data_IF_981136878065
#
_entry.id   IF_981136878065
#
_cell.length_a   1.000
_cell.length_b   1.000
_cell.length_c   1.000
_cell.angle_alpha   90.00
_cell.angle_beta   90.00
_cell.angle_gamma   90.00
#
_symmetry.space_group_name_H-M   'P 1'
#
loop_
_entity.id
_entity.type
_entity.pdbx_description
1 polymer ?
#
# COMPACT_ATOMS: atom_id res chain seq x y z
N UNK A 1 12.31 4.25 -4.90
CA UNK A 1 10.47 3.30 -4.57
C UNK A 1 11.33 2.39 -4.94
N UNK A 2 11.16 1.65 -3.20
CA UNK A 2 11.88 0.45 -3.06
C UNK A 2 10.57 -1.05 -2.70
N UNK A 3 11.10 -1.55 -3.39
CA UNK A 3 10.16 -3.13 -4.01
C UNK A 3 10.47 -4.77 -3.13
N UNK A 4 9.56 -4.99 -2.83
CA UNK A 4 9.71 -6.91 -2.12
C UNK A 4 9.45 -7.33 -3.46
N UNK A 5 9.98 -8.26 -3.67
CA UNK A 5 9.61 -9.39 -4.50
C UNK A 5 9.78 -10.70 -4.33
N UNK A 6 8.94 -11.82 -3.68
CA UNK A 6 8.50 -12.95 -3.23
C UNK A 6 8.25 -13.89 -4.23
N UNK A 7 9.06 -14.70 -3.94
CA UNK A 7 8.55 -15.91 -5.02
C UNK A 7 9.83 -16.90 -4.97
N UNK A 8 9.55 -18.40 -4.88
CA UNK A 8 10.36 -19.25 -4.33
C UNK A 8 11.29 -20.24 -5.42
N UNK A 9 11.00 -19.35 -6.64
CA UNK A 9 11.69 -19.37 -7.71
C UNK A 9 12.66 -17.99 -8.11
N UNK A 10 13.25 -17.69 -7.56
CA UNK A 10 13.63 -16.17 -7.29
C UNK A 10 14.86 -15.93 -8.38
N UNK A 11 15.75 -16.78 -8.19
CA UNK A 11 16.44 -16.89 -9.36
C UNK A 11 16.27 -17.26 -10.82
N UNK A 12 15.44 -17.69 -10.79
CA UNK A 12 14.37 -17.48 -12.27
C UNK A 12 14.27 -16.19 -13.09
N UNK A 13 13.62 -15.10 -11.82
CA UNK A 13 13.38 -14.06 -11.82
C UNK A 13 14.50 -12.66 -11.80
N UNK A 14 15.61 -13.49 -12.17
CA UNK A 14 16.88 -12.33 -12.59
C UNK A 14 17.02 -11.32 -13.41
N UNK A 15 16.15 -11.70 -14.88
CA UNK A 15 15.79 -10.74 -15.51
C UNK A 15 14.66 -9.51 -15.67
N UNK A 16 13.99 -10.04 -14.80
CA UNK A 16 12.71 -9.05 -14.61
C UNK A 16 13.09 -8.62 -13.26
N UNK A 17 13.94 -8.81 -12.20
CA UNK A 17 14.43 -7.83 -11.30
C UNK A 17 15.66 -6.95 -12.10
N UNK A 18 16.14 -6.96 -13.32
CA UNK A 18 16.89 -6.44 -13.30
C UNK A 18 16.78 -5.60 -14.43
N UNK A 19 15.71 -6.17 -14.68
CA UNK A 19 14.82 -5.16 -15.95
C UNK A 19 13.75 -3.58 -15.15
N UNK A 20 13.04 -4.40 -13.76
CA UNK A 20 12.88 -3.52 -13.02
C UNK A 20 13.96 -2.32 -12.16
N UNK A 21 14.97 -2.56 -11.90
CA UNK A 21 16.15 -1.79 -11.28
C UNK A 21 16.67 -0.96 -12.63
N UNK A 22 16.41 -1.16 -13.75
CA UNK A 22 17.00 -0.35 -14.82
C UNK A 22 16.24 0.44 -15.13
N UNK A 23 14.57 0.38 -14.54
CA UNK A 23 13.88 1.18 -14.41
C UNK A 23 14.07 2.25 -13.09
N UNK A 24 14.73 2.03 -12.56
CA UNK A 24 14.93 2.85 -11.41
C UNK A 24 14.21 2.78 -10.20
N UNK A 25 13.84 1.52 -9.83
CA UNK A 25 13.23 0.83 -8.92
C UNK A 25 14.19 0.02 -8.11
N UNK A 26 14.17 0.05 -6.81
CA UNK A 26 15.47 -0.72 -5.89
C UNK A 26 14.61 -1.69 -5.70
N UNK A 27 14.78 -3.46 -5.92
CA UNK A 27 13.93 -4.73 -5.86
C UNK A 27 14.82 -5.00 -5.00
N UNK A 28 14.15 -5.39 -3.82
CA UNK A 28 14.96 -6.38 -2.75
C UNK A 28 14.21 -8.04 -3.48
N UNK A 29 14.77 -9.25 -3.20
CA UNK A 29 13.44 -10.24 -3.31
C UNK A 29 14.11 -11.56 -2.19
N UNK A 30 12.87 -12.48 -2.03
CA UNK A 30 13.08 -13.36 -1.10
C UNK A 30 12.47 -14.33 -1.61
N UNK A 31 12.62 -15.79 -0.66
CA UNK A 31 12.25 -16.96 -1.38
C UNK A 31 11.19 -17.19 -0.78
N UNK A 32 11.02 -16.70 0.62
CA UNK A 32 9.40 -17.61 1.06
C UNK A 32 8.95 -16.78 2.05
N UNK A 33 7.68 -17.03 2.50
CA UNK A 33 6.78 -15.91 3.30
C UNK A 33 6.99 -15.44 4.56
N UNK A 34 8.10 -16.48 4.93
CA UNK A 34 8.64 -15.86 6.86
C UNK A 34 9.93 -15.16 6.27
N UNK A 35 10.70 -15.32 5.49
CA UNK A 35 11.74 -14.54 5.25
C UNK A 35 10.86 -13.41 5.01
N UNK A 36 9.88 -13.33 4.56
CA UNK A 36 9.25 -11.49 3.54
C UNK A 36 8.54 -11.04 4.87
N UNK A 37 7.91 -11.43 5.96
CA UNK A 37 7.34 -10.76 6.84
C UNK A 37 8.61 -10.30 8.04
N UNK A 38 9.64 -11.07 8.15
CA UNK A 38 10.55 -10.61 8.93
C UNK A 38 11.30 -9.19 7.95
N UNK A 39 11.59 -8.98 6.64
CA UNK A 39 11.91 -8.22 6.10
C UNK A 39 11.18 -6.94 5.66
N UNK A 40 9.70 -7.41 5.81
CA UNK A 40 8.74 -6.04 6.08
C UNK A 40 8.72 -5.39 7.28
N UNK A 41 8.89 -6.26 8.33
CA UNK A 41 9.50 -5.63 9.29
C UNK A 41 10.19 -5.03 10.18
N UNK A 42 11.38 -5.11 9.30
CA UNK A 42 12.47 -4.13 9.74
C UNK A 42 12.90 -3.07 8.28
N UNK A 43 12.11 -3.69 7.36
CA UNK A 43 12.51 -2.65 6.28
C UNK A 43 10.94 -1.71 5.69
N UNK A 44 11.02 -0.86 5.84
CA UNK A 44 9.62 -0.65 4.89
C UNK A 44 10.07 -0.03 3.08
N UNK A 45 9.06 -0.92 2.66
CA UNK A 45 8.73 -1.43 1.13
C UNK A 45 7.36 -0.54 0.59
N UNK A 46 7.55 0.15 -0.74
CA UNK A 46 6.73 0.87 -1.24
C UNK A 46 5.97 -0.04 -1.83
N UNK A 47 6.42 -1.06 -2.05
CA UNK A 47 5.41 -2.25 -3.04
C UNK A 47 5.89 -3.72 -2.95
N UNK A 48 5.48 -4.67 -2.48
CA UNK A 48 5.04 -6.20 -2.61
C UNK A 48 4.37 -6.45 -3.51
N UNK A 49 5.51 -7.79 -4.45
CA UNK A 49 5.07 -8.66 -4.99
C UNK A 49 5.42 -9.94 -4.71
N UNK A 50 4.15 -10.45 -4.13
CA UNK A 50 4.11 -11.80 -3.68
C UNK A 50 3.24 -12.86 -4.50
N UNK A 51 4.47 -13.88 -4.76
CA UNK A 51 3.84 -15.35 -5.44
C UNK A 51 2.79 -15.78 -4.39
N UNK A 52 2.02 -16.60 -5.26
CA UNK A 52 1.05 -17.35 -3.98
C UNK A 52 1.76 -18.72 -3.73
N UNK A 53 2.06 -19.23 -5.08
CA UNK A 53 2.40 -21.14 -4.50
C UNK A 53 3.95 -20.99 -4.19
N UNK A 54 3.83 -20.64 -2.99
CA UNK A 54 5.23 -20.88 -2.09
C UNK A 54 5.33 -22.00 -1.65
N UNK A 55 6.38 -22.94 -1.19
CA UNK A 55 6.67 -24.00 0.08
C UNK A 55 6.82 -23.63 1.50
N UNK A 56 5.56 -24.05 2.02
CA UNK A 56 5.81 -24.39 3.12
C UNK A 56 4.70 -22.94 3.52
N UNK A 57 4.85 -21.72 3.63
CA UNK A 57 3.78 -21.13 3.82
C UNK A 57 3.21 -20.13 2.30
N UNK A 58 2.07 -20.29 1.84
CA UNK A 58 1.77 -19.84 1.12
C UNK A 58 1.62 -17.90 0.73
N UNK A 59 1.70 -17.84 -0.80
CA UNK A 59 1.35 -16.09 -0.76
C UNK A 59 -0.05 -15.55 0.25
N UNK A 60 -1.36 -16.50 -0.08
CA UNK A 60 -2.31 -16.10 0.34
C UNK A 60 -2.39 -16.60 2.27
N UNK A 61 -1.61 -17.19 2.77
CA UNK A 61 -1.70 -17.22 4.05
C UNK A 61 0.07 -16.05 4.60
N UNK A 62 0.71 -15.90 3.81
CA UNK A 62 1.56 -14.59 3.86
C UNK A 62 1.23 -13.55 3.76
N UNK A 63 0.04 -13.26 3.17
CA UNK A 63 -0.52 -11.48 2.79
C UNK A 63 -1.10 -11.36 3.95
N UNK A 64 -2.02 -11.60 4.91
CA UNK A 64 -2.53 -10.83 6.28
C UNK A 64 -1.73 -10.54 7.09
N UNK A 65 -0.44 -11.18 7.28
CA UNK A 65 0.55 -11.10 8.24
C UNK A 65 1.32 -9.92 8.07
N UNK A 66 1.31 -10.02 6.34
CA UNK A 66 2.49 -8.70 6.07
C UNK A 66 1.09 -7.47 5.99
N UNK A 67 0.00 -7.46 5.95
CA UNK A 67 -0.84 -6.33 6.13
C UNK A 67 -1.08 -5.77 8.08
N UNK A 68 -1.18 -6.73 8.77
CA UNK A 68 -1.11 -6.53 10.19
C UNK A 68 0.34 -5.69 10.13
N UNK A 69 1.00 -5.68 9.61
CA UNK A 69 2.41 -4.57 10.18
C UNK A 69 2.84 -3.77 8.93
N UNK A 70 1.98 -3.68 7.88
CA UNK A 70 2.37 -2.58 7.05
C UNK A 70 0.92 -2.60 6.20
N UNK A 71 -0.32 -2.08 6.56
CA UNK A 71 -1.62 -2.13 5.96
C UNK A 71 -1.40 -1.53 4.99
N UNK A 72 -1.34 -0.35 5.10
CA UNK A 72 -1.09 0.72 3.55
C UNK A 72 -0.35 0.04 2.23
N UNK A 73 0.97 -0.61 2.48
CA UNK A 73 1.52 -1.02 1.44
C UNK A 73 0.88 -1.97 0.45
N UNK A 74 0.50 -1.63 -0.78
CA UNK A 74 0.39 -2.34 -2.18
C UNK A 74 0.92 -3.86 -1.76
N UNK A 75 0.07 -4.85 -2.16
CA UNK A 75 0.52 -6.22 -2.32
C UNK A 75 0.30 -6.16 -3.97
N UNK A 76 0.66 -7.26 -5.17
CA UNK A 76 0.60 -7.42 -6.30
C UNK A 76 0.61 -8.96 -6.00
N UNK A 77 -0.26 -9.63 -5.87
CA UNK A 77 -0.03 -11.29 -5.94
C UNK A 77 0.31 -11.74 -7.41
N UNK A 78 1.17 -12.64 -7.45
CA UNK A 78 1.24 -13.32 -8.99
C UNK A 78 1.25 -15.08 -8.29
N UNK A 79 0.33 -15.78 -9.69
CA UNK A 79 -0.68 -16.48 -9.11
C UNK A 79 -0.57 -17.50 -10.97
N UNK A 80 -0.59 -18.64 -10.51
CA UNK A 80 -0.78 -19.54 -11.64
C UNK A 80 -2.08 -20.33 -12.25
N UNK A 81 -3.16 -19.58 -11.11
CA UNK A 81 -4.72 -19.85 -11.63
C UNK A 81 -5.61 -18.78 -11.24
N UNK A 82 -6.25 -18.60 -12.69
CA UNK A 82 -7.38 -18.03 -12.96
C UNK A 82 -8.76 -18.15 -11.85
N UNK A 83 -8.74 -19.40 -10.99
CA UNK A 83 -9.53 -19.68 -10.23
C UNK A 83 -10.44 -18.25 -9.40
N UNK A 84 -11.78 -18.34 -10.02
CA UNK A 84 -12.35 -17.08 -8.82
C UNK A 84 -12.25 -17.29 -7.50
N UNK A 85 -12.50 -18.73 -6.85
CA UNK A 85 -11.94 -18.75 -5.75
C UNK A 85 -10.87 -18.08 -4.84
N UNK A 86 -9.81 -18.24 -5.67
CA UNK A 86 -8.55 -17.62 -5.54
C UNK A 86 -8.46 -16.24 -5.59
N UNK A 87 -9.14 -15.61 -6.40
CA UNK A 87 -9.30 -14.26 -6.69
C UNK A 87 -10.35 -13.56 -5.43
N UNK A 88 -11.52 -14.37 -5.58
CA UNK A 88 -12.38 -13.57 -3.99
C UNK A 88 -11.87 -13.79 -2.33
N UNK A 89 -11.11 -14.83 -1.94
CA UNK A 89 -9.92 -15.03 -1.40
C UNK A 89 -8.96 -13.87 -1.24
N UNK A 90 -8.74 -13.21 -2.68
CA UNK A 90 -7.30 -12.70 -2.28
C UNK A 90 -8.44 -11.18 -2.41
N UNK A 91 -9.23 -10.69 -2.98
CA UNK A 91 -10.05 -9.43 -3.04
C UNK A 91 -10.50 -9.25 -1.81
N UNK A 92 -10.80 -10.42 -1.30
CA UNK A 92 -11.20 -10.03 0.43
C UNK A 92 -9.99 -9.62 1.44
N UNK A 93 -8.49 -10.47 0.91
CA UNK A 93 -7.57 -9.90 1.63
C UNK A 93 -6.71 -8.45 1.51
N UNK A 94 -7.67 -7.91 0.61
CA UNK A 94 -7.12 -6.34 0.45
C UNK A 94 -5.81 -6.37 -0.82
N UNK A 95 -5.91 -7.11 -1.13
CA UNK A 95 -4.71 -7.11 -2.82
C UNK A 95 -4.81 -5.86 -3.62
N UNK A 96 -3.56 -5.27 -3.87
CA UNK A 96 -3.93 -4.17 -4.78
C UNK A 96 -3.92 -4.27 -6.35
N UNK A 97 -3.77 -5.82 -6.80
CA UNK A 97 -3.38 -6.29 -8.01
C UNK A 97 -2.75 -7.80 -8.04
N UNK A 98 -3.30 -8.28 -9.42
CA UNK A 98 -2.99 -9.43 -9.29
C UNK A 98 -2.38 -9.61 -10.69
N UNK A 99 -1.03 -10.88 -10.83
CA UNK A 99 -0.41 -11.00 -12.17
C UNK A 99 -0.49 -12.56 -12.35
N UNK A 100 -1.16 -12.86 -13.73
CA UNK A 100 -1.27 -14.47 -14.36
C UNK A 100 0.25 -14.93 -14.77
N UNK A 101 0.82 -16.00 -13.66
CA UNK A 101 2.19 -16.69 -14.59
C UNK A 101 1.90 -17.11 -16.20
N UNK A 102 2.87 -17.44 -17.01
CA UNK A 102 3.78 -16.40 -16.53
C UNK A 102 4.36 -14.94 -17.37
N UNK A 103 4.77 -14.60 -15.83
CA UNK A 103 5.02 -13.19 -15.44
C UNK A 103 5.95 -12.35 -16.98
N UNK A 104 5.15 -11.17 -17.18
CA UNK A 104 6.00 -10.47 -18.03
C UNK A 104 6.18 -9.20 -17.95
N UNK A 105 7.74 -8.95 -17.94
CA UNK A 105 8.55 -7.75 -17.49
C UNK A 105 7.47 -6.30 -17.48
N UNK A 106 7.09 -6.42 -18.93
CA UNK A 106 6.27 -4.96 -19.11
C UNK A 106 4.70 -4.58 -18.29
N UNK A 107 4.44 -6.16 -18.25
CA UNK A 107 2.67 -6.03 -17.20
C UNK A 107 3.15 -5.95 -15.63
N UNK A 108 4.49 -6.29 -15.19
CA UNK A 108 4.98 -6.09 -13.97
C UNK A 108 4.70 -4.55 -13.56
N UNK A 109 5.76 -4.19 -14.30
CA UNK A 109 6.31 -2.46 -14.91
C UNK A 109 4.79 -1.38 -14.86
N UNK A 110 3.84 -1.86 -15.80
CA UNK A 110 2.41 -1.68 -15.32
C UNK A 110 1.21 -1.69 -14.39
N UNK A 111 1.52 -2.64 -13.33
CA UNK A 111 1.34 -2.78 -12.38
C UNK A 111 1.74 -2.75 -11.31
N UNK A 112 2.64 -1.89 -11.21
CA UNK A 112 3.66 -1.17 -10.53
C UNK A 112 3.35 0.47 -10.60
N UNK A 113 2.62 1.35 -11.75
CA UNK A 113 2.66 2.09 -11.82
C UNK A 113 1.36 2.67 -11.75
N UNK A 114 0.68 1.53 -11.92
CA UNK A 114 -0.85 2.28 -12.01
C UNK A 114 -1.37 1.93 -10.26
N UNK A 115 -0.59 1.35 -9.57
CA UNK A 115 -0.93 1.29 -8.15
C UNK A 115 -0.13 2.43 -7.44
N UNK A 116 0.94 2.72 -7.88
CA UNK A 116 1.89 3.77 -7.36
C UNK A 116 1.15 5.00 -7.33
N UNK A 117 0.44 5.03 -8.91
CA UNK A 117 0.23 6.42 -9.19
C UNK A 117 -1.38 6.26 -8.42
N UNK A 118 -1.99 5.24 -8.30
CA UNK A 118 -3.38 5.43 -7.39
C UNK A 118 -3.25 5.73 -6.16
N UNK A 119 -2.21 5.91 -5.49
CA UNK A 119 -1.88 5.98 -3.92
C UNK A 119 -1.36 7.64 -3.93
N UNK A 120 -0.55 8.22 -5.11
CA UNK A 120 -0.20 9.56 -5.06
C UNK A 120 -1.23 10.34 -5.32
N UNK A 121 -2.54 9.92 -6.21
CA UNK A 121 -3.86 10.73 -6.13
C UNK A 121 -4.95 10.52 -5.02
N UNK A 122 -4.65 9.34 -4.38
CA UNK A 122 -5.61 9.81 -2.94
C UNK A 122 -4.80 10.78 -1.89
N UNK A 123 -3.60 10.06 -1.83
CA UNK A 123 -2.52 10.76 -0.87
C UNK A 123 -2.41 12.74 -1.69
N UNK A 124 -2.76 12.85 -2.80
CA UNK A 124 -2.99 14.42 -3.23
C UNK A 124 -4.39 14.94 -2.97
N UNK A 125 -5.53 14.14 -3.16
CA UNK A 125 -6.98 14.54 -2.89
C UNK A 125 -7.19 14.54 -0.93
N UNK A 126 -6.67 13.70 -0.77
CA UNK A 126 -6.85 13.89 0.56
C UNK A 126 -5.71 15.24 1.33
N UNK A 127 -4.73 15.62 0.83
CA UNK A 127 -3.84 16.59 0.87
C UNK A 127 -5.04 18.06 0.75
N UNK A 128 -4.94 18.01 -0.34
CA UNK A 128 -6.02 18.97 -1.01
C UNK A 128 -7.22 19.63 -0.07
N UNK A 129 -8.14 18.01 0.24
CA UNK A 129 -8.92 18.08 0.96
C UNK A 129 -8.93 18.78 2.55
N UNK A 130 -7.77 18.19 3.64
CA UNK A 130 -7.83 18.99 4.28
C UNK A 130 -7.19 20.09 4.64
N UNK A 131 -6.39 20.97 3.81
CA UNK A 131 -5.55 22.08 2.96
C UNK A 131 -7.36 23.19 2.90
N UNK A 132 -7.97 22.38 2.32
CA UNK A 132 -9.36 23.19 2.10
C UNK A 132 -10.14 23.94 3.51
N UNK A 133 -10.44 22.89 4.05
CA UNK A 133 -11.48 22.53 5.18
C UNK A 133 -10.06 22.92 6.73
N UNK A 134 -9.32 23.33 6.87
CA UNK A 134 -8.18 23.95 7.37
C UNK A 134 -8.27 25.58 7.41
N UNK A 135 -8.17 25.86 6.20
CA UNK A 135 -8.31 26.92 5.81
C UNK A 135 -9.43 27.96 5.72
N UNK A 136 -10.39 27.05 5.67
CA UNK A 136 -12.17 27.38 6.58
C UNK A 136 -12.27 27.75 7.86
N UNK A 137 -11.49 26.67 8.52
CA UNK A 137 -11.47 26.94 9.84
C UNK A 137 -11.40 27.82 10.25
N UNK A 138 -9.72 27.97 9.60
CA UNK A 138 -8.74 28.82 10.23
C UNK A 138 -9.04 29.99 9.82
N UNK A 139 -9.88 30.99 8.65
CA UNK A 139 -10.26 31.72 8.55
C UNK A 139 -12.00 32.06 9.33
N UNK A 140 -12.29 31.02 9.61
CA UNK A 140 -13.65 31.49 10.69
C UNK A 140 -13.00 31.39 12.24
N UNK A 141 -11.60 31.15 12.64
CA UNK A 141 -11.47 31.88 13.63
C UNK A 141 -10.60 33.24 13.78
N UNK A 142 -10.42 33.31 12.43
CA UNK A 142 -10.14 35.26 12.43
C UNK A 142 -11.47 35.85 12.48
N UNK A 143 -12.36 36.09 11.86
CA UNK A 143 -13.52 36.12 12.23
C UNK A 143 -14.91 36.14 13.54
N UNK A 144 -14.02 35.52 14.61
CA UNK A 144 -14.60 35.35 15.30
C UNK A 144 -15.00 36.80 16.31
N UNK A 145 -15.94 36.90 16.61
CA UNK A 145 -16.51 38.18 17.24
C UNK A 145 -16.45 38.21 18.67
N UNK A 146 -15.99 37.20 19.31
CA UNK A 146 -15.83 37.39 20.70
C UNK A 146 -14.97 36.07 21.40
N UNK A 147 -14.56 35.78 22.91
CA UNK A 147 -13.79 34.77 23.29
C UNK A 147 -14.62 33.29 23.32
N UNK A 148 -16.31 33.54 23.49
CA UNK A 148 -16.89 31.89 23.13
C UNK A 148 -17.04 31.64 22.18
N UNK A 149 -17.52 32.43 20.81
CA UNK A 149 -17.56 32.00 18.97
C UNK A 149 -16.15 31.70 18.93
N UNK A 150 -14.93 32.08 19.38
CA UNK A 150 -13.39 31.86 19.24
C UNK A 150 -13.62 30.19 19.61
N UNK A 151 -13.44 29.71 21.27
CA UNK A 151 -13.56 28.77 21.82
C UNK A 151 -14.15 27.42 21.04
N UNK A 152 -15.61 28.01 20.39
CA UNK A 152 -16.53 27.29 19.88
C UNK A 152 -15.97 26.63 18.60
N UNK A 153 -15.58 27.56 17.83
CA UNK A 153 -14.50 27.01 16.73
C UNK A 153 -12.98 26.37 16.57
N UNK A 154 -12.46 27.13 17.79
CA UNK A 154 -11.18 26.22 17.81
C UNK A 154 -11.37 24.82 18.38
N UNK A 155 -12.85 24.30 18.69
CA UNK A 155 -13.10 22.82 19.72
C UNK A 155 -13.17 22.68 18.29
N UNK A 156 -13.83 22.50 17.29
CA UNK A 156 -14.23 21.88 16.38
C UNK A 156 -13.21 21.50 15.12
N UNK A 157 -11.75 22.90 15.33
CA UNK A 157 -10.44 22.17 14.79
C UNK A 157 -9.88 20.76 15.52
N UNK A 158 -9.74 21.10 16.77
CA UNK A 158 -9.69 19.89 17.53
C UNK A 158 -9.76 18.80 17.41
N UNK A 159 -11.39 18.47 17.45
CA UNK A 159 -12.29 17.45 17.12
C UNK A 159 -11.73 16.62 15.68
N UNK A 160 -11.47 17.13 14.81
CA UNK A 160 -11.65 17.30 13.13
C UNK A 160 -10.00 16.93 13.23
N UNK A 161 -9.35 17.36 14.10
CA UNK A 161 -7.91 16.51 14.21
C UNK A 161 -7.48 15.19 14.64
N UNK A 162 -8.19 15.00 15.60
CA UNK A 162 -8.82 13.88 16.52
C UNK A 162 -9.18 12.99 15.35
N UNK A 163 -10.36 13.14 14.82
CA UNK A 163 -11.34 12.11 13.70
C UNK A 163 -10.43 11.65 12.69
N UNK A 164 -9.69 12.94 12.30
CA UNK A 164 -8.37 12.73 10.80
C UNK A 164 -7.04 11.35 11.66
N UNK A 165 -7.02 11.52 12.75
CA UNK A 165 -5.69 10.63 13.38
C UNK A 165 -6.44 9.74 13.54
N UNK A 166 -7.68 9.02 14.46
CA UNK A 166 -8.21 7.83 14.17
C UNK A 166 -8.65 7.62 13.15
N UNK A 167 -9.28 7.79 11.57
CA UNK A 167 -9.64 6.95 10.56
C UNK A 167 -8.09 7.04 9.70
N UNK A 168 -7.01 7.35 9.88
CA UNK A 168 -5.81 6.69 9.61
C UNK A 168 -5.14 5.35 10.58
N UNK A 169 -5.73 5.21 12.01
CA UNK A 169 -5.20 4.11 12.25
C UNK A 169 -6.37 2.99 12.27
N UNK A 170 -7.77 2.78 11.31
CA UNK A 170 -8.71 1.97 11.32
C UNK A 170 -8.56 1.59 9.18
N UNK A 171 -7.61 1.75 8.99
CA UNK A 171 -7.34 1.92 7.37
C UNK A 171 -6.32 0.41 7.49
#
# INVERSE_FOLDING_TARGET
MRILWVDDEVDLLKSHVLFLRGKGYDVDTCNNGADAIEMVRTTPYDLIILDEMMPGMTGLETLPLIKEQRPTTPVIMVTKSEEESIMDKAIGSKIADYIIKPVNPNQVLLSIKKNVHSQQLVTERNTADYRAEFGRISSSLADARDFGEWCAIYKKLVNWEIELTDSTDDS
#
